data_IF_780497952073
#
_entry.id   IF_780497952073
#
_cell.length_a   1.000
_cell.length_b   1.000
_cell.length_c   1.000
_cell.angle_alpha   90.00
_cell.angle_beta   90.00
_cell.angle_gamma   90.00
#
_symmetry.space_group_name_H-M   'P 1'
#
loop_
_entity.id
_entity.type
_entity.pdbx_description
1 polymer ?
#
# COMPACT_ATOMS: atom_id res chain seq x y z
N UNK A 1 -74.44 11.24 -7.07
CA UNK A 1 -73.73 12.54 -7.99
C UNK A 1 -72.10 13.10 -6.86
N UNK A 2 -72.59 13.30 -5.98
CA UNK A 2 -71.45 13.99 -4.97
C UNK A 2 -70.27 13.42 -4.78
N UNK A 3 -70.33 11.80 -4.55
CA UNK A 3 -69.86 10.68 -3.81
C UNK A 3 -68.69 10.04 -4.78
N UNK A 4 -69.05 10.14 -6.03
CA UNK A 4 -68.27 9.56 -7.19
C UNK A 4 -67.28 10.87 -7.64
N UNK A 5 -67.70 12.09 -7.72
CA UNK A 5 -66.85 13.12 -8.05
C UNK A 5 -65.96 13.23 -7.14
N UNK A 6 -65.72 13.34 -5.70
CA UNK A 6 -65.11 13.55 -4.56
C UNK A 6 -64.22 12.27 -4.97
N UNK A 7 -64.43 11.32 -4.51
CA UNK A 7 -63.52 10.27 -4.96
C UNK A 7 -62.21 10.42 -6.70
N UNK A 8 -63.39 10.95 -7.64
CA UNK A 8 -62.46 11.13 -8.84
C UNK A 8 -61.39 12.19 -8.32
N UNK A 9 -61.70 13.28 -7.77
CA UNK A 9 -60.92 14.84 -7.31
C UNK A 9 -59.65 14.10 -6.34
N UNK A 10 -60.12 13.55 -5.72
CA UNK A 10 -59.30 12.68 -4.54
C UNK A 10 -58.56 12.09 -5.41
N UNK A 11 -58.69 11.23 -5.97
CA UNK A 11 -57.31 10.02 -6.81
C UNK A 11 -56.67 11.00 -7.98
N UNK A 12 -57.12 12.81 -8.09
CA UNK A 12 -56.34 12.94 -9.47
C UNK A 12 -54.97 13.85 -8.66
N UNK A 13 -55.56 14.07 -7.27
CA UNK A 13 -54.50 14.71 -6.52
C UNK A 13 -53.49 13.41 -5.65
N UNK A 14 -53.67 12.44 -5.83
CA UNK A 14 -52.75 11.31 -5.09
C UNK A 14 -51.99 10.56 -5.65
N UNK A 15 -52.63 10.46 -7.11
CA UNK A 15 -51.62 9.81 -8.89
C UNK A 15 -50.35 10.70 -8.52
N UNK A 16 -50.29 11.74 -8.93
CA UNK A 16 -49.23 12.71 -9.06
C UNK A 16 -48.42 13.12 -7.57
N UNK A 17 -49.13 13.00 -6.81
CA UNK A 17 -48.24 12.37 -5.13
C UNK A 17 -47.45 11.48 -4.94
N UNK A 18 -47.96 10.73 -5.34
CA UNK A 18 -47.25 8.83 -5.19
C UNK A 18 -46.14 9.25 -6.57
N UNK A 19 -46.40 9.27 -7.45
CA UNK A 19 -45.37 9.67 -8.04
C UNK A 19 -43.85 10.64 -7.71
N UNK A 20 -44.34 11.16 -7.31
CA UNK A 20 -43.41 12.75 -7.05
C UNK A 20 -42.54 11.37 -5.59
N UNK A 21 -43.35 10.86 -4.60
CA UNK A 21 -42.96 10.06 -3.96
C UNK A 21 -41.98 8.83 -4.25
N UNK A 22 -42.53 8.21 -5.65
CA UNK A 22 -42.18 7.02 -6.00
C UNK A 22 -40.07 7.72 -6.78
N UNK A 23 -40.63 9.10 -7.53
CA UNK A 23 -39.30 9.32 -7.96
C UNK A 23 -38.03 9.70 -7.18
N UNK A 24 -38.67 10.74 -5.82
CA UNK A 24 -37.90 10.71 -4.34
C UNK A 24 -37.26 9.24 -4.15
N UNK A 25 -38.11 8.54 -4.11
CA UNK A 25 -37.54 6.73 -3.34
C UNK A 25 -36.67 6.32 -4.04
N UNK A 26 -36.80 6.75 -5.34
CA UNK A 26 -35.98 5.73 -6.54
C UNK A 26 -34.35 6.35 -6.26
N UNK A 27 -34.95 7.57 -6.23
CA UNK A 27 -33.57 8.71 -5.81
C UNK A 27 -32.57 8.50 -4.90
N UNK A 28 -33.38 8.47 -3.90
CA UNK A 28 -32.49 8.06 -2.39
C UNK A 28 -31.55 6.60 -2.49
N UNK A 29 -32.55 5.21 -2.72
CA UNK A 29 -32.07 3.65 -2.93
C UNK A 29 -31.15 4.30 -4.15
N UNK A 30 -30.76 4.53 -4.99
CA UNK A 30 -30.10 4.60 -6.27
C UNK A 30 -28.55 5.45 -5.40
N UNK A 31 -29.19 6.49 -4.64
CA UNK A 31 -28.01 6.93 -4.03
C UNK A 31 -27.49 6.57 -3.17
N UNK A 32 -27.51 5.97 -2.30
CA UNK A 32 -27.40 4.67 -1.16
C UNK A 32 -26.93 3.79 -1.72
N UNK A 33 -27.28 2.89 -2.70
CA UNK A 33 -26.38 1.80 -3.43
C UNK A 33 -25.08 2.29 -4.29
N UNK A 34 -25.23 3.28 -4.78
CA UNK A 34 -24.00 4.06 -5.41
C UNK A 34 -23.01 4.50 -4.50
N UNK A 35 -23.84 5.19 -3.09
CA UNK A 35 -22.54 5.16 -2.08
C UNK A 35 -21.52 4.06 -1.67
N UNK A 36 -22.58 3.46 -1.42
CA UNK A 36 -21.89 2.03 -0.56
C UNK A 36 -21.16 1.08 -1.86
N UNK A 37 -21.41 1.12 -2.90
CA UNK A 37 -20.38 0.23 -4.19
C UNK A 37 -19.55 1.39 -3.74
N UNK A 38 -19.23 2.70 -4.15
CA UNK A 38 -18.43 3.57 -4.17
C UNK A 38 -17.05 3.38 -3.12
N UNK A 39 -17.76 3.32 -1.74
CA UNK A 39 -17.06 3.12 -0.83
C UNK A 39 -16.27 1.90 -0.66
N UNK A 40 -17.15 0.73 -1.21
CA UNK A 40 -15.91 -0.36 -1.10
C UNK A 40 -15.25 -0.38 -2.47
N UNK A 41 -15.19 0.33 -3.67
CA UNK A 41 -14.00 0.17 -4.24
C UNK A 41 -13.25 1.25 -3.71
N UNK A 42 -13.58 2.24 -3.22
CA UNK A 42 -12.24 3.61 -2.88
C UNK A 42 -11.53 2.52 -2.10
N UNK A 43 -12.46 2.18 -1.15
CA UNK A 43 -10.89 1.32 0.14
C UNK A 43 -10.47 -0.17 -0.61
N UNK A 44 -11.18 -0.55 -1.73
CA UNK A 44 -9.82 -1.57 -2.83
C UNK A 44 -9.00 -0.87 -3.01
N UNK A 45 -9.00 0.33 -3.87
CA UNK A 45 -8.28 0.92 -4.50
C UNK A 45 -7.11 1.64 -3.78
N UNK A 46 -7.40 1.78 -2.54
CA UNK A 46 -6.48 2.08 -1.43
C UNK A 46 -5.54 0.98 -0.74
N UNK A 47 -6.31 0.13 -1.03
CA UNK A 47 -5.73 -0.97 -0.32
C UNK A 47 -4.54 -1.70 -1.39
N UNK A 48 -4.93 -1.76 -3.03
CA UNK A 48 -4.27 -2.12 -3.93
C UNK A 48 -2.89 -0.92 -3.86
N UNK A 49 -2.54 0.43 -3.46
CA UNK A 49 -2.15 1.46 -3.52
C UNK A 49 -1.36 1.05 -2.47
N UNK A 50 -1.39 0.18 -1.30
CA UNK A 50 -0.72 0.16 0.02
C UNK A 50 -0.15 -1.09 -0.58
N UNK A 51 -0.66 -2.21 -1.42
CA UNK A 51 0.01 -3.17 -1.93
C UNK A 51 1.02 -2.90 -2.61
N UNK A 52 1.12 -2.00 -3.43
CA UNK A 52 2.15 -1.80 -4.92
C UNK A 52 3.37 -0.78 -4.07
N UNK A 53 2.80 -0.01 -3.14
CA UNK A 53 4.08 0.97 -2.24
C UNK A 53 4.64 -0.13 -1.71
N UNK A 54 4.29 -1.24 -0.65
CA UNK A 54 5.36 -2.04 -0.06
C UNK A 54 5.67 -2.61 -0.94
N UNK A 55 5.27 -2.69 -2.00
CA UNK A 55 5.97 -3.66 -2.66
C UNK A 55 7.31 -3.16 -3.76
N UNK A 56 6.93 -1.87 -4.31
CA UNK A 56 8.02 -0.74 -4.93
C UNK A 56 9.16 -0.20 -3.52
N UNK A 57 8.93 -0.30 -2.62
CA UNK A 57 9.81 -0.11 -1.13
C UNK A 57 10.26 -1.19 -1.08
N UNK A 58 10.14 -2.86 -1.42
CA UNK A 58 10.82 -3.90 -0.62
C UNK A 58 11.90 -4.19 -1.49
N UNK A 59 11.27 -3.74 -2.73
CA UNK A 59 12.33 -4.09 -4.15
C UNK A 59 13.50 -2.89 -4.16
N UNK A 60 13.22 -1.72 -4.04
CA UNK A 60 14.25 -0.49 -4.02
C UNK A 60 15.44 -1.17 -2.80
N UNK A 61 14.65 -1.25 -1.69
CA UNK A 61 15.91 -2.22 -0.47
C UNK A 61 16.44 -3.29 -0.95
N UNK A 62 15.63 -4.37 -1.82
CA UNK A 62 16.62 -5.38 -1.97
C UNK A 62 17.61 -4.96 -2.94
N UNK A 63 17.32 -3.74 -4.07
CA UNK A 63 18.17 -3.20 -5.07
C UNK A 63 19.74 -2.62 -4.11
N UNK A 64 18.98 -1.88 -3.12
CA UNK A 64 20.28 -1.43 -2.23
C UNK A 64 21.51 -2.62 -2.24
N UNK A 65 20.57 -3.20 -1.19
CA UNK A 65 21.17 -4.61 -0.82
C UNK A 65 22.14 -4.96 -1.81
N UNK A 66 21.50 -5.33 -2.79
CA UNK A 66 22.20 -6.45 -3.73
C UNK A 66 23.40 -5.24 -4.28
N UNK A 67 22.92 -3.70 -5.35
CA UNK A 67 24.20 -3.32 -5.75
C UNK A 67 25.33 -3.24 -3.94
N UNK A 68 25.50 -2.92 -3.18
CA UNK A 68 26.15 -2.82 -2.04
C UNK A 68 27.14 -3.95 -1.85
N UNK A 69 26.02 -5.54 -2.33
CA UNK A 69 26.83 -6.57 -1.63
C UNK A 69 27.77 -6.99 -3.08
N UNK A 70 27.64 -6.68 -4.36
CA UNK A 70 28.07 -6.94 -5.52
C UNK A 70 29.50 -5.98 -5.89
N UNK A 71 30.05 -5.15 -5.03
CA UNK A 71 30.99 -4.08 -5.15
C UNK A 71 30.43 -2.90 -5.84
N UNK A 72 29.89 -2.16 -5.55
CA UNK A 72 29.35 -0.94 -6.37
C UNK A 72 30.13 -0.11 -7.10
N UNK A 73 30.85 -0.20 -8.48
CA UNK A 73 31.65 0.60 -8.80
C UNK A 73 30.73 1.61 -9.34
N UNK A 74 28.94 1.69 -9.93
CA UNK A 74 28.33 2.80 -9.77
C UNK A 74 27.71 3.71 -8.49
N UNK A 75 29.11 4.48 -7.99
CA UNK A 75 28.17 5.20 -6.88
C UNK A 75 27.47 6.08 -7.13
N UNK A 76 26.94 6.80 -8.14
CA UNK A 76 25.75 7.66 -8.42
C UNK A 76 24.93 6.92 -7.95
N UNK A 77 24.53 5.61 -8.86
CA UNK A 77 23.55 4.91 -8.58
C UNK A 77 23.10 3.98 -7.04
N UNK A 78 24.37 3.65 -6.42
CA UNK A 78 23.96 3.41 -4.96
C UNK A 78 23.80 4.85 -4.30
N UNK A 79 24.10 5.63 -4.57
CA UNK A 79 24.07 7.14 -3.64
C UNK A 79 21.91 7.57 -4.13
N UNK A 80 21.61 7.53 -5.39
CA UNK A 80 20.28 7.76 -5.89
C UNK A 80 19.36 6.67 -5.01
N UNK A 81 19.84 5.06 -4.75
CA UNK A 81 19.00 4.04 -4.34
C UNK A 81 19.24 4.27 -2.51
N UNK A 82 19.96 4.88 -1.87
CA UNK A 82 20.48 4.35 -0.71
C UNK A 82 19.53 6.13 -0.31
N UNK A 83 19.31 6.94 -1.17
CA UNK A 83 19.13 7.95 -0.60
C UNK A 83 17.48 8.50 -0.91
N UNK A 84 16.74 7.42 -1.75
CA UNK A 84 15.47 7.33 -1.83
C UNK A 84 15.02 5.93 -0.76
N UNK A 85 15.72 5.06 -0.37
CA UNK A 85 15.50 4.10 0.84
C UNK A 85 15.08 5.68 1.96
N UNK A 86 16.85 6.49 2.49
CA UNK A 86 16.57 7.17 3.63
C UNK A 86 15.28 7.78 3.67
N UNK A 87 14.40 8.39 2.49
CA UNK A 87 13.06 9.30 2.57
C UNK A 87 12.15 8.78 3.64
N UNK A 88 11.84 7.28 3.61
CA UNK A 88 10.73 6.85 3.65
C UNK A 88 11.33 5.95 4.95
N UNK A 89 12.49 5.23 5.01
CA UNK A 89 12.72 4.74 6.08
C UNK A 89 12.17 5.22 7.37
N UNK A 90 12.63 4.21 8.34
CA UNK A 90 12.00 5.06 9.69
C UNK A 90 13.40 4.75 10.39
N UNK A 91 13.49 5.79 11.41
CA UNK A 91 14.65 6.17 11.81
C UNK A 91 15.40 5.16 12.04
N UNK A 92 15.16 4.09 12.63
CA UNK A 92 15.93 3.44 13.14
C UNK A 92 16.48 1.95 12.25
N UNK A 93 15.49 1.82 11.28
CA UNK A 93 16.02 0.84 10.14
C UNK A 93 17.09 1.77 9.17
N UNK A 94 16.68 3.31 9.27
CA UNK A 94 18.02 3.96 8.54
C UNK A 94 19.50 4.04 9.20
N UNK A 95 18.95 4.11 10.46
CA UNK A 95 20.56 4.50 11.63
C UNK A 95 20.50 2.77 10.96
N UNK A 96 20.52 2.33 11.40
CA UNK A 96 21.00 0.38 11.20
C UNK A 96 21.61 0.34 9.45
N UNK A 97 21.08 1.08 8.44
CA UNK A 97 21.29 0.70 6.91
C UNK A 97 22.51 1.74 6.62
N UNK A 98 22.41 2.71 7.63
CA UNK A 98 23.53 3.70 7.44
C UNK A 98 25.31 3.25 8.03
N UNK A 99 24.66 2.13 9.51
CA UNK A 99 25.90 1.65 9.86
C UNK A 99 26.24 0.99 8.84
N UNK A 100 25.81 -0.56 8.16
CA UNK A 100 25.98 -1.06 7.58
C UNK A 100 26.89 -0.69 6.53
N UNK A 101 26.37 0.08 5.66
CA UNK A 101 26.70 1.24 4.40
C UNK A 101 28.62 1.72 4.59
N UNK A 102 28.24 2.17 6.10
CA UNK A 102 29.82 2.99 6.67
C UNK A 102 30.74 2.10 7.21
N UNK A 103 30.37 0.23 7.02
CA UNK A 103 31.18 -0.61 7.00
C UNK A 103 31.32 -0.45 8.72
N UNK A 104 30.48 -0.18 9.95
CA UNK A 104 30.51 -0.01 11.50
C UNK A 104 30.84 -1.16 11.77
N UNK A 105 31.90 -1.42 12.49
CA UNK A 105 32.22 -2.66 13.41
C UNK A 105 30.93 -3.31 14.12
N UNK A 106 30.04 -2.50 14.70
CA UNK A 106 29.11 -2.64 15.39
C UNK A 106 27.43 -2.96 14.38
N UNK A 107 27.31 -3.09 13.06
CA UNK A 107 26.40 -2.67 12.39
C UNK A 107 25.94 -3.93 12.00
N UNK A 108 24.35 -4.05 12.19
CA UNK A 108 23.58 -5.03 11.76
C UNK A 108 23.88 -5.42 10.52
N UNK A 109 24.12 -6.78 10.63
CA UNK A 109 23.95 -7.72 9.16
C UNK A 109 22.94 -7.55 7.95
N UNK A 110 23.03 -7.44 6.93
CA UNK A 110 22.28 -7.19 5.96
C UNK A 110 21.40 -7.86 5.85
N UNK A 111 21.52 -9.63 6.34
CA UNK A 111 19.86 -10.39 6.76
C UNK A 111 19.17 -9.94 7.53
N UNK A 112 19.80 -9.03 9.32
CA UNK A 112 19.21 -8.43 9.96
C UNK A 112 18.33 -7.27 9.76
N UNK A 113 18.91 -6.44 8.97
CA UNK A 113 18.30 -5.03 8.32
C UNK A 113 17.04 -5.31 7.40
N UNK A 114 16.90 -6.78 6.36
CA UNK A 114 15.99 -7.25 5.52
C UNK A 114 15.48 -7.66 5.87
N UNK A 115 15.40 -8.65 7.52
CA UNK A 115 14.28 -8.89 8.80
C UNK A 115 13.38 -7.64 9.05
N UNK A 116 14.01 -6.60 9.45
CA UNK A 116 13.66 -5.12 10.46
C UNK A 116 12.45 -4.35 9.06
N UNK A 117 13.20 -4.81 8.06
CA UNK A 117 12.25 -3.69 6.81
C UNK A 117 11.37 -4.56 6.40
N UNK A 118 11.43 -6.50 6.58
CA UNK A 118 10.02 -7.22 6.10
C UNK A 118 9.25 -6.71 7.31
N UNK A 119 9.42 -6.61 8.48
CA UNK A 119 8.60 -6.21 9.67
C UNK A 119 7.37 -4.72 9.97
N UNK A 120 8.68 -4.07 9.28
CA UNK A 120 8.10 -2.52 9.18
C UNK A 120 6.65 -2.43 7.69
N UNK A 121 7.68 -3.39 6.64
CA UNK A 121 6.18 -3.37 5.59
C UNK A 121 5.34 -4.26 5.50
N UNK A 122 5.62 -5.68 6.25
CA UNK A 122 4.08 -6.60 6.31
C UNK A 122 3.64 -6.73 7.74
N UNK A 123 4.19 -6.02 8.88
CA UNK A 123 3.44 -6.57 10.15
C UNK A 123 4.47 -7.60 10.88
N UNK A 124 4.78 -7.54 12.49
CA UNK A 124 5.63 -8.60 13.23
C UNK A 124 4.93 -9.99 13.15
N UNK A 125 3.74 -10.35 12.53
CA UNK A 125 3.29 -11.49 12.27
C UNK A 125 3.87 -12.31 11.12
N UNK A 126 4.22 -11.30 10.08
CA UNK A 126 5.19 -11.72 9.10
C UNK A 126 6.62 -11.86 9.57
N UNK A 127 7.28 -12.06 10.57
CA UNK A 127 8.63 -11.75 11.55
C UNK A 127 9.16 -13.43 10.90
N UNK A 128 10.38 -13.09 9.82
CA UNK A 128 11.31 -14.14 9.85
C UNK A 128 12.74 -13.99 10.59
N UNK A 129 13.17 -15.22 10.69
CA UNK A 129 14.47 -15.89 11.47
C UNK A 129 15.71 -15.16 10.23
N UNK A 130 16.74 -14.24 10.55
CA UNK A 130 17.23 -13.27 9.90
C UNK A 130 18.56 -14.37 8.84
N UNK A 131 18.87 -15.46 9.66
CA UNK A 131 19.29 -17.02 8.75
C UNK A 131 18.66 -17.70 7.96
N UNK A 132 17.66 -17.73 8.05
CA UNK A 132 16.78 -17.75 6.57
C UNK A 132 16.71 -17.71 5.44
N UNK A 133 17.20 -16.04 5.74
CA UNK A 133 17.39 -15.24 4.81
C UNK A 133 18.78 -15.32 3.40
N UNK A 134 19.02 -15.90 2.69
CA UNK A 134 19.94 -16.12 1.36
C UNK A 134 20.04 -15.31 0.84
N UNK A 135 21.68 -14.84 0.85
CA UNK A 135 22.38 -14.08 0.26
C UNK A 135 23.79 -15.03 -0.05
N UNK A 136 23.90 -14.69 -1.58
CA UNK A 136 24.64 -15.21 -2.40
C UNK A 136 26.11 -14.55 -2.94
N UNK A 137 26.95 -15.14 -1.83
CA UNK A 137 28.46 -14.31 -2.14
C UNK A 137 28.87 -14.25 -3.82
N UNK A 138 29.28 -12.92 -3.78
CA UNK A 138 30.28 -12.56 -5.12
C UNK A 138 31.17 -13.83 -5.08
N UNK A 139 31.79 -14.27 -6.05
CA UNK A 139 32.06 -15.57 -6.23
C UNK A 139 33.57 -14.36 -6.39
N UNK A 140 34.77 -14.67 -6.34
CA UNK A 140 35.67 -13.53 -6.20
C UNK A 140 36.46 -14.83 -7.27
N UNK A 141 37.01 -14.23 -8.30
CA UNK A 141 37.99 -14.62 -9.11
C UNK A 141 39.07 -14.64 -8.27
N UNK A 142 39.57 -15.96 -7.85
CA UNK A 142 40.91 -16.76 -7.73
C UNK A 142 41.82 -16.31 -8.80
N UNK A 143 42.78 -14.59 -8.77
CA UNK A 143 43.83 -14.57 -9.77
C UNK A 143 44.80 -14.41 -8.91
N UNK A 144 45.14 -16.03 -8.76
CA UNK A 144 46.96 -16.07 -8.17
C UNK A 144 47.38 -16.05 -9.15
#
# INVERSE_FOLDING_TARGET
MQFYDILKLAGVLFIPLAGLIYVLFKFWIMKEIQYSIKHTYDRQLEDYKNIISTRTKAALIAEVMAEWLSFPEDHKHLNKLSFEAFLWLPKGIAEDLSDLLNHKPTAKSTREILGAVRIHLLGEEQKIDPNDIIHFPNKKTDNS
#
